data_IF_523113577145
#
_entry.id   IF_523113577145
#
_cell.length_a   1.000
_cell.length_b   1.000
_cell.length_c   1.000
_cell.angle_alpha   90.00
_cell.angle_beta   90.00
_cell.angle_gamma   90.00
#
_symmetry.space_group_name_H-M   'P 1'
#
loop_
_entity.id
_entity.type
_entity.pdbx_description
1 polymer ?
#
# COMPACT_ATOMS: atom_id res chain seq x y z
N UNK A 1 -17.09 63.91 22.71
CA UNK A 1 -15.92 63.20 22.19
C UNK A 1 -16.10 63.46 20.15
N UNK A 2 -14.11 63.95 20.10
CA UNK A 2 -13.81 63.97 19.01
C UNK A 2 -14.54 63.30 18.19
N UNK A 3 -15.29 63.94 16.95
CA UNK A 3 -15.60 62.85 16.12
C UNK A 3 -14.56 62.20 15.10
N UNK A 4 -13.38 62.63 15.09
CA UNK A 4 -11.84 61.91 14.47
C UNK A 4 -12.04 60.19 15.23
N UNK A 5 -12.26 60.37 16.48
CA UNK A 5 -11.85 59.51 16.90
C UNK A 5 -13.26 58.44 17.54
N UNK A 6 -14.36 58.82 17.06
CA UNK A 6 -15.36 58.25 16.65
C UNK A 6 -15.07 57.34 15.15
N UNK A 7 -15.11 57.36 14.54
CA UNK A 7 -14.80 56.85 12.77
C UNK A 7 -14.00 55.72 12.95
N UNK A 8 -12.46 56.03 14.09
CA UNK A 8 -11.30 55.37 14.29
C UNK A 8 -12.19 53.82 15.30
N UNK A 9 -12.68 54.14 16.23
CA UNK A 9 -13.18 53.44 16.86
C UNK A 9 -14.13 52.41 15.63
N UNK A 10 -15.33 53.00 15.32
CA UNK A 10 -15.94 52.42 14.32
C UNK A 10 -15.31 50.98 13.23
N UNK A 11 -14.50 51.67 12.29
CA UNK A 11 -13.71 51.00 11.59
C UNK A 11 -12.97 50.04 11.94
N UNK A 12 -12.00 50.56 12.85
CA UNK A 12 -11.33 49.29 13.70
C UNK A 12 -11.71 48.42 14.23
N UNK A 13 -13.04 48.35 15.18
CA UNK A 13 -13.43 47.11 15.57
C UNK A 13 -14.67 45.95 14.50
N UNK A 14 -15.21 47.02 13.98
CA UNK A 14 -16.48 46.32 12.81
C UNK A 14 -15.07 45.49 11.58
N UNK A 15 -13.95 46.03 11.25
CA UNK A 15 -13.33 45.78 9.77
C UNK A 15 -12.14 44.70 10.51
N UNK A 16 -11.55 44.53 11.85
CA UNK A 16 -10.62 43.53 11.89
C UNK A 16 -10.94 42.45 12.22
N UNK A 17 -12.06 41.79 12.32
CA UNK A 17 -12.79 40.67 12.67
C UNK A 17 -13.08 39.95 11.35
N UNK A 18 -13.23 40.77 10.45
CA UNK A 18 -13.62 40.30 8.68
C UNK A 18 -12.61 40.38 8.01
N UNK A 19 -11.54 41.05 8.00
CA UNK A 19 -9.95 40.81 7.87
C UNK A 19 -9.33 39.29 8.20
N UNK A 20 -9.61 39.19 9.50
CA UNK A 20 -9.40 38.04 10.14
C UNK A 20 -9.68 36.63 9.75
N UNK A 21 -11.26 36.65 9.35
CA UNK A 21 -12.16 35.89 8.97
C UNK A 21 -11.28 35.63 7.88
N UNK A 22 -11.14 36.51 6.84
CA UNK A 22 -10.80 36.44 5.46
C UNK A 22 -9.42 35.53 5.31
N UNK A 23 -8.48 35.82 6.16
CA UNK A 23 -7.42 35.43 6.26
C UNK A 23 -7.18 33.87 6.92
N UNK A 24 -8.09 33.46 7.69
CA UNK A 24 -8.48 31.85 8.14
C UNK A 24 -8.93 31.29 7.19
N UNK A 25 -9.94 32.08 6.56
CA UNK A 25 -10.66 31.34 5.25
C UNK A 25 -9.51 31.05 3.47
N UNK A 26 -8.85 31.89 3.79
CA UNK A 26 -7.62 32.03 2.31
C UNK A 26 -6.79 31.31 3.11
N UNK A 27 -6.31 31.00 4.39
CA UNK A 27 -5.10 29.95 4.77
C UNK A 27 -5.88 28.35 4.59
N UNK A 28 -7.25 28.52 5.54
CA UNK A 28 -7.64 27.46 5.02
C UNK A 28 -7.77 26.41 3.56
N UNK A 29 -8.02 27.24 2.91
CA UNK A 29 -8.64 27.11 1.11
C UNK A 29 -7.06 26.88 0.51
N UNK A 30 -6.29 27.80 1.09
CA UNK A 30 -5.03 27.09 0.92
C UNK A 30 -4.28 25.85 1.28
N UNK A 31 -4.85 25.78 2.64
CA UNK A 31 -4.20 24.47 2.97
C UNK A 31 -4.98 23.30 2.19
N UNK A 32 -6.66 23.11 2.17
CA UNK A 32 -7.07 22.04 1.61
C UNK A 32 -6.96 21.89 0.02
N UNK A 33 -6.06 22.83 -0.68
CA UNK A 33 -5.49 23.15 -2.04
C UNK A 33 -4.39 22.41 -1.93
N UNK A 34 -3.11 22.51 -1.01
CA UNK A 34 -2.33 21.76 -0.37
C UNK A 34 -2.30 20.35 -0.39
N UNK A 35 -3.70 19.73 0.26
CA UNK A 35 -3.99 18.73 0.82
C UNK A 35 -4.20 18.13 -0.53
N UNK A 36 -5.35 18.70 -1.60
CA UNK A 36 -5.87 17.88 -2.40
C UNK A 36 -5.16 18.05 -3.91
N UNK A 37 -3.62 18.78 -3.45
CA UNK A 37 -2.51 18.57 -4.36
C UNK A 37 -1.54 17.35 -4.37
N UNK A 38 -1.75 16.83 -3.34
CA UNK A 38 -0.79 15.68 -2.79
C UNK A 38 -1.06 14.40 -3.89
N UNK A 39 -0.65 14.18 -5.18
CA UNK A 39 -0.18 13.69 -6.40
C UNK A 39 0.18 12.52 -5.78
N UNK A 40 -0.76 11.42 -5.50
CA UNK A 40 -0.66 9.70 -5.15
C UNK A 40 0.78 9.81 -5.75
N UNK A 41 1.85 9.31 -4.97
CA UNK A 41 2.78 8.61 -5.59
C UNK A 41 3.10 7.01 -5.78
N UNK A 42 2.23 6.60 -4.90
CA UNK A 42 2.40 5.03 -4.86
C UNK A 42 2.66 4.18 -5.86
N UNK A 43 2.23 4.53 -7.11
CA UNK A 43 2.51 3.91 -8.64
C UNK A 43 3.75 4.12 -8.73
N UNK A 44 4.24 5.50 -8.46
CA UNK A 44 6.02 5.67 -9.07
C UNK A 44 6.80 5.04 -7.95
N UNK A 45 5.93 5.47 -6.86
CA UNK A 45 7.23 4.38 -5.58
C UNK A 45 6.90 2.95 -5.94
N UNK A 46 6.34 2.26 -6.19
CA UNK A 46 5.97 0.55 -6.90
C UNK A 46 7.11 0.57 -8.10
N UNK A 47 7.04 1.38 -8.92
CA UNK A 47 7.84 1.34 -10.29
C UNK A 47 9.38 1.77 -9.95
N UNK A 48 9.81 2.66 -8.87
CA UNK A 48 10.99 2.61 -8.77
C UNK A 48 11.94 1.21 -7.72
N UNK A 49 10.55 0.93 -6.67
CA UNK A 49 11.34 -0.41 -6.01
C UNK A 49 11.26 -1.25 -7.22
N UNK A 50 10.32 -1.69 -8.14
CA UNK A 50 10.49 -2.68 -9.33
C UNK A 50 12.27 -2.57 -10.32
N UNK A 51 11.97 -1.08 -10.20
CA UNK A 51 13.59 -1.17 -11.10
C UNK A 51 14.64 -1.44 -10.11
N UNK A 52 15.21 -0.89 -8.95
CA UNK A 52 16.11 -1.51 -8.27
C UNK A 52 15.71 -2.97 -8.15
N UNK A 53 14.86 -3.61 -7.56
CA UNK A 53 14.34 -5.03 -7.74
C UNK A 53 15.42 -5.91 -9.42
N UNK A 54 15.03 -5.11 -9.97
CA UNK A 54 15.39 -5.79 -11.82
C UNK A 54 17.17 -5.32 -11.52
N UNK A 55 17.53 -3.81 -11.33
CA UNK A 55 19.10 -3.98 -11.34
C UNK A 55 20.07 -5.17 -10.21
N UNK A 56 18.79 -5.20 -9.19
CA UNK A 56 19.58 -6.21 -8.39
C UNK A 56 19.80 -7.65 -8.76
N UNK A 57 18.55 -7.76 -9.29
CA UNK A 57 19.05 -9.35 -10.29
C UNK A 57 19.53 -9.55 -11.36
N UNK A 58 19.89 -8.32 -12.04
CA UNK A 58 20.81 -8.02 -13.53
C UNK A 58 22.11 -7.84 -12.80
N UNK A 59 22.79 -7.44 -11.77
CA UNK A 59 23.52 -7.89 -11.11
C UNK A 59 24.19 -9.17 -10.73
N UNK A 60 23.25 -9.81 -9.73
CA UNK A 60 23.47 -11.01 -9.23
C UNK A 60 23.67 -12.09 -10.39
N UNK A 61 22.55 -12.34 -11.80
CA UNK A 61 22.49 -12.47 -12.85
C UNK A 61 24.85 -12.59 -13.95
N UNK A 62 24.24 -11.21 -13.87
CA UNK A 62 25.98 -10.89 -14.22
C UNK A 62 27.26 -11.25 -13.50
N UNK A 63 27.01 -11.28 -12.27
CA UNK A 63 28.02 -12.17 -11.70
C UNK A 63 28.35 -13.58 -11.68
N UNK A 64 27.33 -14.44 -11.82
CA UNK A 64 27.24 -15.63 -12.14
C UNK A 64 27.72 -15.56 -13.34
N UNK A 65 27.48 -15.35 -13.96
CA UNK A 65 28.26 -15.07 -15.89
C UNK A 65 29.53 -14.89 -15.32
N UNK A 66 30.44 -14.37 -14.80
CA UNK A 66 31.87 -13.85 -14.59
C UNK A 66 31.56 -12.59 -15.78
N UNK A 67 30.84 -11.70 -15.71
CA UNK A 67 30.36 -10.83 -17.09
C UNK A 67 30.41 -9.09 -16.06
N UNK A 68 30.54 -9.20 -14.81
CA UNK A 68 30.83 -7.83 -13.80
C UNK A 68 32.02 -7.77 -13.74
N UNK A 69 32.03 -6.36 -13.71
CA UNK A 69 33.07 -5.34 -13.77
C UNK A 69 33.13 -4.52 -13.00
N UNK A 70 34.21 -3.73 -12.17
CA UNK A 70 33.78 -3.09 -11.22
C UNK A 70 33.75 -1.81 -11.72
N UNK A 71 34.05 -1.26 -13.14
CA UNK A 71 32.80 -0.50 -13.17
C UNK A 71 31.47 -0.01 -13.37
N UNK A 72 30.70 -1.54 -13.87
CA UNK A 72 29.55 -1.76 -13.76
C UNK A 72 29.19 -1.61 -12.44
N UNK A 73 29.75 -2.04 -11.40
CA UNK A 73 29.55 -2.12 -9.92
C UNK A 73 29.31 -0.47 -9.59
N UNK A 74 30.50 0.49 -9.76
CA UNK A 74 30.52 1.66 -9.26
C UNK A 74 29.33 2.16 -10.45
N UNK A 75 28.56 2.03 -11.31
CA UNK A 75 27.83 2.75 -12.18
C UNK A 75 25.79 1.93 -11.48
N UNK A 76 25.97 0.67 -11.06
CA UNK A 76 25.26 0.28 -9.96
C UNK A 76 24.93 1.06 -8.81
N UNK A 77 25.50 1.14 -7.95
CA UNK A 77 25.92 1.80 -7.18
C UNK A 77 25.40 3.22 -7.13
N UNK A 78 25.43 4.04 -8.25
CA UNK A 78 25.27 5.63 -8.63
C UNK A 78 23.62 5.27 -8.84
N UNK A 79 23.26 4.58 -9.60
CA UNK A 79 22.00 4.24 -9.97
C UNK A 79 21.24 3.64 -9.11
N UNK A 80 21.34 2.82 -8.12
CA UNK A 80 20.80 2.39 -6.83
C UNK A 80 19.98 3.66 -6.01
N UNK A 81 21.75 4.38 -5.87
CA UNK A 81 21.82 6.12 -5.18
C UNK A 81 20.65 6.94 -5.04
N UNK A 82 21.11 7.43 -6.78
CA UNK A 82 20.01 7.87 -7.44
C UNK A 82 18.27 7.54 -6.94
N UNK A 83 18.07 6.35 -7.64
CA UNK A 83 16.84 5.70 -6.93
C UNK A 83 15.98 6.08 -5.86
N UNK A 84 17.25 5.57 -4.57
CA UNK A 84 16.90 5.88 -2.97
C UNK A 84 16.35 7.09 -3.26
N UNK A 85 17.02 8.16 -3.30
CA UNK A 85 16.89 9.81 -3.10
C UNK A 85 15.88 9.95 -3.53
N UNK A 86 15.66 9.37 -5.13
CA UNK A 86 14.10 9.72 -5.75
C UNK A 86 13.15 8.88 -4.88
N UNK A 87 13.00 8.00 -4.12
CA UNK A 87 12.21 7.43 -3.05
C UNK A 87 11.97 8.26 -1.87
N UNK A 88 12.95 8.99 -1.65
CA UNK A 88 13.08 10.25 -0.15
C UNK A 88 12.49 11.40 -0.46
N UNK A 89 12.54 11.61 -1.73
CA UNK A 89 12.15 12.75 -2.61
C UNK A 89 10.39 12.47 -2.58
N UNK A 90 9.69 11.15 -3.02
CA UNK A 90 8.59 11.11 -3.02
C UNK A 90 7.95 10.51 -1.71
N UNK A 91 8.64 11.00 -0.45
CA UNK A 91 7.59 11.07 0.95
C UNK A 91 7.93 9.38 1.08
N UNK A 92 8.78 8.12 0.72
CA UNK A 92 8.83 7.22 0.85
C UNK A 92 9.90 7.12 2.13
N UNK A 93 9.15 7.70 3.42
CA UNK A 93 10.07 7.18 4.43
C UNK A 93 10.11 6.00 4.84
N UNK A 94 11.33 5.69 5.55
CA UNK A 94 11.93 3.92 5.10
C UNK A 94 11.07 3.41 6.36
N UNK A 95 10.46 3.96 6.67
CA UNK A 95 9.05 3.29 8.37
C UNK A 95 8.08 3.92 8.14
N UNK A 96 7.13 3.75 7.80
CA UNK A 96 5.89 3.88 8.12
C UNK A 96 5.52 3.23 9.53
N UNK A 97 6.13 4.28 10.31
CA UNK A 97 5.99 4.02 12.03
C UNK A 97 4.21 3.24 11.88
N UNK A 98 4.14 2.03 11.68
CA UNK A 98 2.62 1.28 12.14
C UNK A 98 2.68 1.41 13.43
N UNK A 99 1.03 2.33 13.65
CA UNK A 99 0.25 2.45 14.60
C UNK A 99 -0.05 0.96 15.19
N UNK A 100 0.48 0.67 16.93
CA UNK A 100 0.13 -0.60 17.03
C UNK A 100 -0.86 -1.61 16.74
N UNK A 101 -2.03 -0.85 16.39
CA UNK A 101 -3.51 -1.84 15.88
C UNK A 101 -2.82 -2.30 14.46
N UNK A 102 -2.13 -1.33 13.77
CA UNK A 102 -1.62 -1.92 12.43
C UNK A 102 -0.91 -2.65 12.64
N UNK A 103 0.06 -2.92 13.69
CA UNK A 103 1.21 -3.94 13.85
C UNK A 103 0.55 -5.06 14.00
N UNK A 104 -0.35 -5.25 15.08
CA UNK A 104 -1.26 -6.34 15.61
C UNK A 104 -2.35 -7.22 14.25
N UNK A 105 -2.99 -6.25 13.85
CA UNK A 105 -3.17 -6.29 12.57
C UNK A 105 -2.62 -7.58 11.61
N UNK A 106 -1.00 -6.83 11.15
CA UNK A 106 -0.25 -7.74 10.42
C UNK A 106 0.14 -8.64 11.35
N UNK A 107 0.47 -9.07 12.76
CA UNK A 107 1.14 -10.21 12.67
C UNK A 107 -0.32 -11.02 13.32
N UNK A 108 -1.57 -10.66 13.34
CA UNK A 108 -2.51 -11.72 13.37
C UNK A 108 -2.76 -12.17 11.85
N UNK A 109 -2.61 -11.41 11.00
CA UNK A 109 -2.80 -11.68 9.23
C UNK A 109 -1.20 -13.15 8.91
N UNK A 110 -0.08 -12.92 9.21
CA UNK A 110 0.63 -13.63 9.70
C UNK A 110 0.64 -15.14 10.38
N UNK A 111 -0.03 -15.17 11.47
CA UNK A 111 -0.36 -15.83 12.21
C UNK A 111 -1.68 -16.89 11.26
N UNK A 112 -2.68 -16.42 10.84
CA UNK A 112 -3.39 -16.94 9.81
C UNK A 112 -2.71 -17.69 9.30
N UNK A 113 -2.04 -16.96 7.94
CA UNK A 113 -0.87 -17.79 6.91
C UNK A 113 -0.59 -18.82 7.78
N UNK A 114 0.32 -18.74 8.38
CA UNK A 114 0.93 -20.03 8.99
C UNK A 114 0.03 -20.89 9.39
N UNK A 115 -0.99 -20.40 10.11
CA UNK A 115 -2.08 -21.87 10.29
C UNK A 115 -2.39 -22.36 9.58
N UNK A 116 -3.05 -21.59 8.51
CA UNK A 116 -3.03 -22.43 7.48
C UNK A 116 -2.58 -23.07 6.71
N UNK A 117 -1.41 -22.65 6.29
CA UNK A 117 -0.24 -23.20 5.73
C UNK A 117 -0.12 -24.70 6.84
N UNK A 118 0.51 -24.87 7.90
CA UNK A 118 0.61 -26.20 8.61
C UNK A 118 -0.96 -26.84 8.73
N UNK A 119 -2.08 -26.25 8.66
CA UNK A 119 -3.33 -26.89 8.71
C UNK A 119 -3.14 -27.85 6.85
N UNK A 120 -2.98 -26.84 6.21
CA UNK A 120 -3.48 -27.77 4.73
C UNK A 120 -2.16 -28.51 4.77
N UNK A 121 -0.80 -28.36 5.17
CA UNK A 121 0.18 -29.31 4.99
C UNK A 121 -0.20 -30.85 6.02
N UNK A 122 -0.40 -30.69 7.23
CA UNK A 122 -1.17 -31.41 8.00
C UNK A 122 -2.28 -32.19 7.35
N UNK A 123 -2.99 -31.72 6.82
CA UNK A 123 -4.35 -32.35 5.55
C UNK A 123 -3.75 -32.98 4.72
N UNK A 124 -2.38 -32.49 3.82
CA UNK A 124 -2.00 -33.47 2.70
C UNK A 124 -1.09 -34.68 3.26
N UNK A 125 -0.49 -34.35 4.29
CA UNK A 125 0.09 -35.36 5.05
C UNK A 125 -0.50 -36.44 5.59
N UNK A 126 -1.77 -36.33 6.21
CA UNK A 126 -2.78 -37.23 6.58
C UNK A 126 -3.46 -38.12 5.93
N UNK A 127 -3.63 -37.38 4.44
CA UNK A 127 -4.75 -37.30 3.54
C UNK A 127 -4.16 -39.36 3.08
N UNK A 128 -5.73 -39.98 3.06
CA UNK A 128 -5.25 -41.14 3.04
C UNK A 128 -6.63 -41.75 1.57
N UNK A 129 -5.99 -42.82 0.71
CA UNK A 129 -7.21 -43.06 -0.34
C UNK A 129 -8.21 -43.53 0.31
N UNK A 130 -8.61 -44.14 1.15
CA UNK A 130 -9.86 -43.99 2.14
C UNK A 130 -10.70 -42.48 2.41
N UNK A 131 -9.80 -41.45 2.67
CA UNK A 131 -10.57 -39.91 2.20
C UNK A 131 -10.97 -40.07 0.62
N UNK A 132 -10.17 -39.89 0.04
CA UNK A 132 -10.07 -39.94 -1.75
C UNK A 132 -11.94 -41.01 -1.96
N UNK A 133 -11.62 -41.91 -0.99
CA UNK A 133 -13.27 -42.80 -1.78
C UNK A 133 -14.40 -41.95 -1.14
N UNK A 134 -14.20 -41.89 0.03
CA UNK A 134 -15.36 -41.42 1.02
C UNK A 134 -15.75 -39.71 -0.18
N UNK A 135 -14.70 -38.59 -0.62
CA UNK A 135 -15.10 -38.20 -1.59
C UNK A 135 -15.23 -37.99 -2.55
N UNK A 136 -14.86 -38.68 -3.58
CA UNK A 136 -15.65 -39.46 -4.83
C UNK A 136 -16.86 -39.97 -4.31
N UNK A 137 -17.08 -40.79 -3.17
CA UNK A 137 -18.47 -41.06 -3.37
C UNK A 137 -19.69 -39.67 -3.20
N UNK A 138 -19.45 -38.72 -2.25
CA UNK A 138 -19.84 -37.58 -2.29
C UNK A 138 -20.41 -36.96 -3.01
N UNK A 139 -19.06 -37.05 -4.02
CA UNK A 139 -19.19 -36.28 -5.35
C UNK A 139 -20.20 -36.84 -6.72
N UNK A 140 -20.26 -38.04 -6.26
CA UNK A 140 -20.91 -38.86 -7.35
C UNK A 140 -22.43 -38.91 -6.52
N UNK A 141 -22.76 -38.68 -5.56
CA UNK A 141 -24.33 -38.56 -5.15
C UNK A 141 -24.26 -36.96 -6.07
N UNK A 142 -24.02 -36.25 -5.55
CA UNK A 142 -23.90 -35.08 -5.54
C UNK A 142 -24.17 -34.47 -7.30
N UNK A 143 -23.54 -35.20 -8.25
CA UNK A 143 -23.59 -35.63 -9.60
C UNK A 143 -24.68 -35.91 -10.24
N UNK A 144 -25.34 -37.16 -9.23
CA UNK A 144 -26.73 -37.96 -9.47
C UNK A 144 -27.37 -36.85 -9.23
N UNK A 145 -27.64 -36.48 -7.99
CA UNK A 145 -28.65 -35.25 -7.65
C UNK A 145 -29.06 -34.35 -8.73
N UNK A 146 -27.62 -33.75 -9.50
CA UNK A 146 -27.90 -32.50 -10.21
C UNK A 146 -28.77 -33.05 -11.80
N UNK A 147 -27.83 -34.34 -12.10
CA UNK A 147 -28.35 -35.00 -13.17
C UNK A 147 -30.01 -35.07 -13.21
N UNK A 148 -30.17 -35.98 -11.87
CA UNK A 148 -31.91 -36.29 -11.60
C UNK A 148 -32.57 -34.88 -11.61
N UNK A 149 -31.69 -33.69 -11.36
CA UNK A 149 -32.57 -32.33 -11.52
C UNK A 149 -33.12 -31.76 -12.27
N UNK A 150 -31.83 -32.36 -13.42
CA UNK A 150 -31.81 -31.87 -15.03
C UNK A 150 -32.88 -32.56 -16.10
N UNK A 151 -32.98 -34.10 -15.68
CA UNK A 151 -33.98 -35.05 -16.37
C UNK A 151 -35.30 -34.73 -15.84
N UNK A 152 -35.72 -34.24 -14.69
CA UNK A 152 -37.05 -33.89 -14.56
C UNK A 152 -37.38 -32.54 -14.82
N UNK A 153 -36.61 -32.11 -15.58
CA UNK A 153 -36.84 -30.57 -15.83
C UNK A 153 -37.53 -30.79 -17.61
N UNK A 154 -36.67 -31.42 -18.29
CA UNK A 154 -37.62 -31.78 -19.54
C UNK A 154 -39.11 -32.65 -19.61
#
# INVERSE_FOLDING_TARGET
>A
MNKKYFYLFFFGFFFLPSIKALNIEVKSKHLHLIEVNKQDNTILIKKIKAKIKALEKKRARLKTLKKWSELKEKNYVFEVNKLRSNLEKLGESSIKKLDAGEIIRKLQKQLKFLNNARVNKNAKEIWTKKDDAIYEKKAGKLIDSIIKLRIKKD
#
